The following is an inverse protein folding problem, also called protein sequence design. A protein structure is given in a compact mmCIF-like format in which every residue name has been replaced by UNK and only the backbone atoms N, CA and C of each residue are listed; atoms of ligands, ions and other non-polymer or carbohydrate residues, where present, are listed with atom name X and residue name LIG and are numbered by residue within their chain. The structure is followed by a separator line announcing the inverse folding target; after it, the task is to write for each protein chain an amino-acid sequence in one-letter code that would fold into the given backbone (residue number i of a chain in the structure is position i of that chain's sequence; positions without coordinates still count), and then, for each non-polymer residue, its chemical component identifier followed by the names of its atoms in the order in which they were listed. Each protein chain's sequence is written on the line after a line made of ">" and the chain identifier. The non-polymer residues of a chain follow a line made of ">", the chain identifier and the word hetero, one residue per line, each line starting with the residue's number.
data_IF_020671074058
#
_entry.id   IF_020671074058
#
_cell.length_a   1.000
_cell.length_b   1.000
_cell.length_c   1.000
_cell.angle_alpha   90.00
_cell.angle_beta   90.00
_cell.angle_gamma   90.00
#
_symmetry.space_group_name_H-M   'P 1'
#
loop_
_entity.id
_entity.type
_entity.pdbx_description
1 polymer ?
#
# COMPACT_ATOMS: atom_id res chain seq x y z
N UNK A 1 -3.38 13.22 -16.47
CA UNK A 1 -2.11 14.01 -16.68
C UNK A 1 -0.88 13.28 -16.14
N UNK A 2 -0.29 12.59 -15.88
CA UNK A 2 0.29 11.87 -15.88
C UNK A 2 1.18 12.27 -14.54
N UNK A 3 0.92 11.96 -13.65
CA UNK A 3 1.79 12.56 -12.13
C UNK A 3 3.40 12.19 -12.29
N UNK A 4 4.39 13.32 -12.39
CA UNK A 4 5.76 13.15 -12.34
C UNK A 4 6.11 12.89 -10.73
N UNK A 5 6.28 11.22 -10.68
CA UNK A 5 7.04 10.62 -9.74
C UNK A 5 8.59 10.95 -9.65
N UNK A 6 8.89 11.12 -10.58
CA UNK A 6 10.45 11.68 -10.18
C UNK A 6 11.22 11.99 -9.23
N UNK A 7 10.31 12.88 -8.24
CA UNK A 7 10.81 14.00 -6.76
C UNK A 7 10.50 12.78 -5.85
N UNK A 8 9.65 11.64 -5.72
CA UNK A 8 9.71 10.90 -5.00
C UNK A 8 10.55 9.73 -4.84
N UNK A 9 10.97 9.01 -6.32
CA UNK A 9 11.85 8.55 -6.48
C UNK A 9 13.45 8.97 -6.07
N UNK A 10 13.44 10.25 -6.20
CA UNK A 10 14.88 10.87 -5.32
C UNK A 10 14.77 10.90 -4.14
N UNK A 11 13.47 11.38 -3.60
CA UNK A 11 13.51 11.44 -2.20
C UNK A 11 14.42 10.03 -1.59
N UNK A 12 13.48 8.83 -2.36
CA UNK A 12 13.52 8.10 -1.28
C UNK A 12 15.21 7.30 -1.30
N UNK A 13 15.57 6.98 -2.48
CA UNK A 13 17.18 7.08 -2.87
C UNK A 13 18.14 7.88 -2.68
N UNK A 14 17.78 9.45 -2.45
CA UNK A 14 19.16 10.43 -1.23
C UNK A 14 18.69 9.86 -0.33
N UNK A 15 17.49 9.41 0.56
CA UNK A 15 17.25 9.19 1.99
C UNK A 15 18.66 7.75 2.50
N UNK A 16 17.70 6.59 1.39
CA UNK A 16 19.09 5.20 1.46
C UNK A 16 20.05 5.62 1.42
N UNK A 17 20.78 6.53 0.46
CA UNK A 17 21.95 6.90 0.22
C UNK A 17 22.41 8.00 1.83
N UNK A 18 21.72 8.51 1.83
CA UNK A 18 22.07 9.50 3.13
C UNK A 18 22.12 8.28 4.82
N UNK A 19 21.56 7.24 4.70
CA UNK A 19 21.49 6.39 6.08
C UNK A 19 22.66 5.26 5.44
N UNK A 20 23.44 5.26 4.68
CA UNK A 20 24.09 4.39 4.00
C UNK A 20 25.63 5.29 4.51
N UNK A 21 25.53 6.98 4.13
CA UNK A 21 26.33 7.61 4.67
C UNK A 21 27.21 8.49 6.18
N UNK A 22 25.60 7.81 7.14
CA UNK A 22 25.56 7.67 8.33
C UNK A 22 26.18 6.74 8.64
N UNK A 23 25.84 5.71 8.57
CA UNK A 23 26.18 4.04 9.11
C UNK A 23 27.83 4.22 9.38
N UNK A 24 28.23 4.49 8.21
CA UNK A 24 29.73 4.35 7.26
C UNK A 24 30.65 5.60 7.68
N UNK A 25 30.24 6.33 8.86
CA UNK A 25 30.54 7.73 9.06
C UNK A 25 32.09 7.71 9.79
N UNK A 26 32.77 7.95 9.42
CA UNK A 26 34.17 7.68 10.73
C UNK A 26 34.75 9.19 10.22
N UNK A 27 35.64 9.49 11.22
CA UNK A 27 36.56 10.48 11.42
C UNK A 27 37.68 9.90 12.53
N UNK A 28 38.82 10.06 11.98
CA UNK A 28 39.83 9.66 12.87
C UNK A 28 40.20 10.74 14.13
N UNK A 29 39.75 11.58 14.04
CA UNK A 29 40.05 13.17 15.35
C UNK A 29 39.23 12.61 16.30
N UNK A 30 37.64 11.73 16.01
CA UNK A 30 36.70 11.70 17.08
C UNK A 30 36.69 10.38 18.13
N UNK A 31 36.49 10.73 18.99
CA UNK A 31 36.35 9.36 19.99
C UNK A 31 34.89 8.45 19.34
N UNK A 32 35.40 7.33 19.56
CA UNK A 32 34.10 6.38 19.12
C UNK A 32 32.26 7.26 20.14
N UNK A 33 32.25 7.31 21.28
CA UNK A 33 31.25 8.05 21.68
C UNK A 33 31.02 9.31 20.83
N UNK A 34 31.57 9.91 20.09
CA UNK A 34 31.50 11.41 19.01
C UNK A 34 31.39 10.65 17.88
N UNK A 35 31.82 9.79 16.75
CA UNK A 35 31.03 9.12 15.93
C UNK A 35 29.65 8.78 16.00
N UNK A 36 29.68 8.10 17.75
CA UNK A 36 28.39 7.33 17.62
C UNK A 36 27.54 8.33 17.36
N UNK A 37 27.58 10.05 18.51
CA UNK A 37 26.28 10.41 18.40
C UNK A 37 26.65 11.51 16.77
N UNK A 38 27.43 11.50 16.31
CA UNK A 38 27.46 12.31 14.74
C UNK A 38 26.77 11.16 13.88
N UNK A 39 26.65 9.98 13.47
CA UNK A 39 26.47 8.94 12.88
C UNK A 39 24.50 9.16 13.10
N UNK A 40 24.31 9.53 14.71
CA UNK A 40 22.76 9.41 14.96
C UNK A 40 23.02 10.82 14.45
N UNK A 41 22.82 12.10 14.77
CA UNK A 41 22.41 13.04 14.04
C UNK A 41 22.35 12.95 12.32
N UNK A 42 23.22 12.36 11.83
CA UNK A 42 23.06 12.41 10.29
C UNK A 42 21.94 11.54 10.00
N UNK A 43 21.92 10.26 10.71
CA UNK A 43 20.43 9.86 10.34
C UNK A 43 19.07 10.68 11.18
N UNK A 44 19.17 11.36 11.66
CA UNK A 44 18.00 12.63 12.01
C UNK A 44 17.84 13.65 10.96
N UNK A 45 19.16 14.15 10.51
CA UNK A 45 19.04 14.83 9.56
C UNK A 45 18.64 14.69 8.28
N UNK A 46 18.87 13.19 8.32
CA UNK A 46 18.32 12.72 7.10
C UNK A 46 16.62 12.09 6.82
N UNK A 47 16.38 11.54 7.91
CA UNK A 47 15.10 11.27 8.52
C UNK A 47 13.94 12.63 8.24
N UNK A 48 14.96 13.92 9.01
CA UNK A 48 13.96 15.27 8.83
C UNK A 48 13.84 15.75 7.10
N UNK A 49 14.97 15.60 6.41
CA UNK A 49 15.14 15.66 4.88
C UNK A 49 13.75 14.87 4.15
N UNK A 50 13.59 13.83 4.99
CA UNK A 50 12.70 12.74 3.89
C UNK A 50 11.48 12.89 4.34
N UNK A 51 11.06 13.51 5.25
CA UNK A 51 9.87 13.75 6.29
C UNK A 51 9.34 14.97 5.55
N UNK A 52 9.98 16.31 5.15
CA UNK A 52 9.81 17.03 4.36
C UNK A 52 9.10 17.16 2.42
N UNK A 53 9.62 15.65 1.87
CA UNK A 53 9.47 15.15 0.84
C UNK A 53 8.23 14.36 0.77
N UNK A 54 7.54 14.05 2.16
CA UNK A 54 6.58 13.13 1.97
C UNK A 54 4.94 14.03 1.61
N UNK A 55 4.44 13.76 0.66
CA UNK A 55 3.18 14.45 -0.45
C UNK A 55 2.18 14.35 0.78
N UNK A 56 1.15 15.55 0.89
CA UNK A 56 0.27 15.68 1.38
C UNK A 56 -0.59 14.42 1.43
N UNK A 57 -1.54 14.31 2.38
CA UNK A 57 -2.70 12.86 1.56
C UNK A 57 -3.52 13.82 1.02
N UNK A 58 -4.00 13.20 -0.30
CA UNK A 58 -5.17 14.10 -1.13
C UNK A 58 -6.24 14.12 -0.57
N UNK A 59 -7.28 14.99 -0.27
CA UNK A 59 -8.59 14.70 -0.27
C UNK A 59 -9.69 13.91 -0.83
N UNK A 60 -8.98 12.93 -1.77
CA UNK A 60 -9.46 11.84 -2.58
C UNK A 60 -9.68 11.04 -1.68
N UNK A 61 -10.51 10.55 -1.13
CA UNK A 61 -10.68 8.91 -0.17
C UNK A 61 -11.34 7.98 -1.36
N UNK A 62 -10.55 7.77 -1.88
CA UNK A 62 -10.27 6.55 -3.14
C UNK A 62 -11.56 5.43 -2.77
N UNK A 63 -11.52 4.80 -1.56
CA UNK A 63 -12.06 3.91 -0.90
C UNK A 63 -13.88 4.32 -1.13
N UNK A 64 -13.77 5.40 -0.22
CA UNK A 64 -15.35 6.24 -0.39
C UNK A 64 -15.69 6.04 -1.78
N UNK A 65 -14.96 6.86 -2.75
CA UNK A 65 -15.16 6.74 -4.36
C UNK A 65 -15.75 4.86 -4.83
N UNK A 66 -14.69 4.22 -4.62
CA UNK A 66 -15.15 2.64 -4.61
C UNK A 66 -16.26 2.42 -4.16
N UNK A 67 -16.28 2.36 -3.00
CA UNK A 67 -17.92 2.23 -2.15
C UNK A 67 -19.32 2.86 -2.91
N UNK A 68 -18.84 4.10 -3.54
CA UNK A 68 -19.69 4.85 -4.01
C UNK A 68 -20.42 4.24 -5.78
N UNK A 69 -18.92 3.86 -6.24
CA UNK A 69 -19.35 2.61 -7.24
C UNK A 69 -20.03 1.12 -7.51
N UNK A 70 -19.51 0.56 -6.20
CA UNK A 70 -19.99 -0.64 -5.79
C UNK A 70 -21.54 -0.64 -5.32
N UNK A 71 -21.58 0.33 -4.03
CA UNK A 71 -23.70 0.71 -3.99
C UNK A 71 -24.01 1.14 -4.55
N UNK A 72 -23.84 1.53 -5.90
CA UNK A 72 -24.33 2.10 -7.06
C UNK A 72 -25.35 0.58 -7.65
N UNK A 73 -24.16 -0.23 -7.83
CA UNK A 73 -24.41 -1.43 -8.22
C UNK A 73 -25.79 -2.58 -7.60
N UNK A 74 -26.61 -1.75 -6.53
CA UNK A 74 -27.28 -2.61 -5.45
C UNK A 74 -28.70 -2.30 -6.67
N UNK A 75 -29.24 -3.40 -6.95
CA UNK A 75 -30.43 -3.40 -7.14
C UNK A 75 -31.57 -1.88 -7.35
N UNK A 76 -32.58 -1.56 -7.84
CA UNK A 76 -32.91 -0.64 -7.98
C UNK A 76 -34.67 -1.40 -8.22
N UNK A 77 -34.66 -2.86 -8.54
CA UNK A 77 -36.72 -2.94 -8.68
C UNK A 77 -36.33 -4.57 -8.51
N UNK A 78 -37.38 -5.06 -8.72
CA UNK A 78 -37.40 -6.52 -8.27
C UNK A 78 -36.91 -7.65 -8.90
N UNK A 79 -37.09 -7.02 -10.56
CA UNK A 79 -36.77 -7.90 -11.63
C UNK A 79 -34.84 -8.03 -11.29
N UNK A 80 -33.88 -6.67 -11.10
CA UNK A 80 -33.18 -6.67 -10.97
C UNK A 80 -32.29 -7.60 -9.23
N UNK A 81 -33.43 -7.16 -8.41
CA UNK A 81 -33.24 -8.57 -7.38
C UNK A 81 -32.78 -9.77 -7.32
N UNK A 82 -34.32 -10.43 -8.74
CA UNK A 82 -34.49 -12.16 -9.23
C UNK A 82 -33.23 -12.22 -9.65
N UNK A 83 -32.67 -11.26 -10.78
CA UNK A 83 -31.27 -11.56 -11.51
C UNK A 83 -30.34 -12.02 -10.13
N UNK A 84 -29.97 -10.83 -9.74
CA UNK A 84 -28.67 -10.98 -9.17
C UNK A 84 -28.36 -11.94 -7.78
N UNK A 85 -30.27 -12.30 -7.48
CA UNK A 85 -29.97 -13.63 -6.08
C UNK A 85 -29.71 -14.75 -7.23
N UNK A 86 -29.95 -14.94 -8.79
CA UNK A 86 -29.63 -16.20 -9.12
C UNK A 86 -28.05 -16.19 -9.35
N UNK A 87 -27.63 -15.46 -9.87
CA UNK A 87 -26.13 -15.16 -9.95
C UNK A 87 -25.53 -15.18 -8.67
N UNK A 88 -25.78 -15.10 -7.21
CA UNK A 88 -25.27 -15.53 -6.30
C UNK A 88 -25.36 -16.66 -5.75
N UNK A 89 -26.55 -17.42 -6.18
CA UNK A 89 -26.72 -18.73 -6.08
C UNK A 89 -25.82 -19.89 -7.18
N UNK A 90 -25.46 -19.57 -8.70
CA UNK A 90 -24.26 -19.72 -8.85
C UNK A 90 -22.98 -20.00 -8.32
N UNK A 91 -22.88 -18.44 -8.03
CA UNK A 91 -21.23 -18.21 -7.09
C UNK A 91 -21.10 -19.14 -6.26
N UNK A 92 -22.09 -18.97 -5.58
CA UNK A 92 -22.08 -19.56 -3.76
C UNK A 92 -22.60 -21.14 -4.31
N UNK A 93 -22.70 -22.51 -5.35
CA UNK A 93 -22.52 -23.59 -5.72
C UNK A 93 -21.05 -23.64 -6.06
N UNK A 94 -20.61 -22.66 -6.95
CA UNK A 94 -19.39 -22.88 -7.18
C UNK A 94 -18.48 -23.13 -6.19
N UNK A 95 -18.58 -22.07 -4.91
CA UNK A 95 -17.32 -21.76 -4.40
C UNK A 95 -17.97 -23.43 -3.19
N UNK A 96 -18.97 -23.90 -3.15
CA UNK A 96 -18.95 -25.02 -1.82
C UNK A 96 -18.82 -25.78 -2.80
N UNK A 97 -18.64 -25.94 -4.59
CA UNK A 97 -17.80 -27.20 -5.38
C UNK A 97 -16.06 -26.94 -5.05
N UNK A 98 -15.65 -26.21 -4.33
CA UNK A 98 -14.35 -25.91 -3.90
C UNK A 98 -13.60 -24.88 -5.37
N UNK A 99 -14.40 -24.21 -5.99
CA UNK A 99 -14.05 -23.21 -6.75
C UNK A 99 -13.55 -22.22 -6.25
N UNK A 100 -12.21 -21.08 -5.90
CA UNK A 100 -11.65 -19.85 -5.55
C UNK A 100 -12.95 -18.85 -5.70
N UNK A 101 -13.10 -18.20 -4.83
CA UNK A 101 -13.82 -17.18 -5.07
C UNK A 101 -13.22 -16.06 -6.02
N UNK A 102 -11.93 -15.52 -6.02
CA UNK A 102 -11.17 -15.17 -6.69
C UNK A 102 -11.10 -15.55 -8.21
N UNK A 103 -10.78 -16.65 -8.85
CA UNK A 103 -11.02 -17.05 -9.78
C UNK A 103 -12.35 -17.12 -10.03
N UNK A 104 -13.90 -16.98 -9.77
CA UNK A 104 -14.98 -16.39 -9.92
C UNK A 104 -15.34 -15.06 -10.26
N UNK A 105 -14.96 -14.00 -9.88
CA UNK A 105 -14.69 -12.51 -9.58
C UNK A 105 -13.86 -12.36 -11.04
N UNK A 106 -12.63 -12.55 -11.46
CA UNK A 106 -11.89 -12.54 -12.44
C UNK A 106 -12.87 -13.52 -14.03
N UNK A 107 -13.84 -14.31 -13.83
CA UNK A 107 -14.40 -14.81 -14.84
C UNK A 107 -16.18 -14.45 -15.00
N UNK A 108 -15.79 -13.11 -14.13
CA UNK A 108 -17.30 -13.02 -13.92
C UNK A 108 -17.82 -11.67 -15.02
N UNK A 109 -18.87 -11.59 -15.48
CA UNK A 109 -19.87 -10.70 -15.57
C UNK A 109 -19.98 -9.33 -15.13
N UNK A 110 -20.49 -7.91 -15.72
CA UNK A 110 -20.89 -7.16 -14.56
C UNK A 110 -21.78 -7.41 -13.89
N UNK A 111 -22.93 -8.23 -14.31
CA UNK A 111 -23.64 -8.93 -13.64
C UNK A 111 -23.50 -9.60 -12.33
N UNK A 112 -22.60 -10.77 -12.35
CA UNK A 112 -22.10 -11.80 -11.33
C UNK A 112 -21.31 -10.75 -10.43
N UNK A 113 -20.57 -9.45 -10.99
CA UNK A 113 -19.81 -8.64 -10.14
C UNK A 113 -20.43 -7.93 -9.42
N UNK A 114 -21.50 -7.57 -9.69
CA UNK A 114 -22.65 -6.78 -8.31
C UNK A 114 -23.40 -7.42 -8.23
N UNK A 115 -23.81 -8.94 -7.77
CA UNK A 115 -24.49 -9.73 -7.38
C UNK A 115 -23.41 -10.29 -6.05
N UNK A 116 -22.18 -10.51 -6.46
CA UNK A 116 -20.76 -10.73 -5.14
C UNK A 116 -20.68 -9.71 -4.52
N UNK A 117 -20.66 -8.24 -5.40
CA UNK A 117 -20.63 -7.02 -3.98
C UNK A 117 -21.56 -6.89 -3.46
N UNK A 118 -22.59 -7.10 -4.01
CA UNK A 118 -24.04 -7.19 -2.55
C UNK A 118 -23.82 -7.78 -1.87
N UNK A 119 -23.57 -9.37 -1.85
CA UNK A 119 -23.70 -10.61 -1.16
C UNK A 119 -22.48 -11.10 -0.35
N UNK A 120 -21.30 -9.77 -0.49
CA UNK A 120 -19.95 -10.94 0.29
C UNK A 120 -19.91 -10.63 1.57
N UNK A 121 -21.15 -9.55 2.19
CA UNK A 121 -20.61 -9.05 3.76
C UNK A 121 -21.44 -10.93 4.38
N UNK A 122 -22.57 -11.26 3.68
CA UNK A 122 -23.18 -12.45 4.23
C UNK A 122 -22.24 -13.87 3.63
N UNK A 123 -21.46 -13.84 2.91
CA UNK A 123 -20.70 -15.29 2.32
C UNK A 123 -20.12 -16.13 3.44
N UNK A 124 -20.06 -17.29 2.95
CA UNK A 124 -19.32 -18.59 3.92
C UNK A 124 -18.47 -18.11 4.40
N UNK A 125 -17.57 -17.16 3.35
CA UNK A 125 -15.81 -17.15 3.44
C UNK A 125 -15.86 -15.89 4.34
N UNK A 126 -16.52 -14.84 4.33
CA UNK A 126 -16.47 -13.55 5.13
C UNK A 126 -17.11 -13.70 6.82
N UNK A 127 -17.82 -14.61 6.28
CA UNK A 127 -18.73 -15.27 7.91
C UNK A 127 -17.47 -16.16 8.70
N UNK A 128 -16.95 -16.99 8.12
CA UNK A 128 -15.98 -18.06 8.61
C UNK A 128 -14.35 -17.16 9.01
N UNK A 129 -14.33 -16.36 8.56
CA UNK A 129 -13.00 -15.47 8.38
C UNK A 129 -12.87 -15.32 10.03
N UNK A 130 -11.44 -15.24 10.48
CA UNK A 130 -11.31 -13.97 11.23
C UNK A 130 -10.94 -12.67 11.28
N UNK A 131 -10.70 -12.75 10.45
CA UNK A 131 -10.84 -10.89 9.51
C UNK A 131 -12.25 -10.78 8.70
N UNK A 132 -13.29 -10.82 9.05
CA UNK A 132 -14.36 -10.23 8.23
C UNK A 132 -14.19 -9.33 7.13
N UNK A 133 -13.84 -8.28 8.04
CA UNK A 133 -13.10 -6.77 7.41
C UNK A 133 -12.44 -6.61 5.86
N UNK A 134 -11.36 -7.68 6.32
CA UNK A 134 -10.32 -7.57 5.35
C UNK A 134 -10.81 -8.18 4.31
N UNK A 135 -11.27 -9.45 4.59
CA UNK A 135 -11.57 -10.57 3.86
C UNK A 135 -12.75 -9.48 2.40
N UNK A 136 -13.46 -8.89 3.00
CA UNK A 136 -14.78 -8.02 2.22
C UNK A 136 -14.03 -7.23 1.37
N UNK A 137 -13.33 -6.22 2.26
CA UNK A 137 -12.11 -5.32 1.50
C UNK A 137 -11.57 -5.86 0.63
N UNK A 138 -10.68 -7.12 0.15
CA UNK A 138 -9.88 -7.67 -0.78
C UNK A 138 -10.84 -7.98 -2.18
N UNK A 139 -12.24 -8.75 -1.57
CA UNK A 139 -13.40 -8.81 -2.33
C UNK A 139 -13.84 -7.42 -3.32
N UNK A 140 -13.84 -6.71 -2.68
CA UNK A 140 -14.75 -4.98 -3.24
C UNK A 140 -13.61 -4.89 -4.08
N UNK A 141 -12.29 -4.37 -3.19
CA UNK A 141 -11.26 -4.35 -4.77
C UNK A 141 -11.25 -4.73 -5.41
N UNK A 142 -11.03 -6.19 -5.20
CA UNK A 142 -10.75 -7.12 -6.65
C UNK A 142 -12.27 -7.16 -7.84
N UNK A 143 -13.24 -6.76 -7.40
CA UNK A 143 -14.52 -6.34 -8.13
C UNK A 143 -14.39 -5.04 -8.79
N UNK A 144 -14.29 -4.21 -8.18
CA UNK A 144 -13.93 -2.47 -8.38
C UNK A 144 -12.85 -3.14 -9.91
N UNK A 145 -11.80 -3.24 -9.71
CA UNK A 145 -10.84 -3.95 -10.72
C UNK A 145 -11.48 -4.56 -11.46
N UNK A 146 -12.04 -5.88 -11.78
CA UNK A 146 -12.63 -6.21 -13.11
C UNK A 146 -14.02 -6.18 -13.40
N UNK A 147 -14.29 -4.69 -12.65
CA UNK A 147 -15.59 -3.76 -12.89
C UNK A 147 -14.61 -2.70 -14.57
N UNK A 148 -13.82 -2.01 -14.19
CA UNK A 148 -12.47 -1.18 -14.86
C UNK A 148 -12.54 -2.30 -15.87
N UNK A 149 -12.07 -3.35 -16.31
CA UNK A 149 -11.63 -4.07 -17.02
C UNK A 149 -12.44 -4.16 -18.07
N UNK A 150 -14.14 -4.89 -17.40
CA UNK A 150 -15.12 -4.51 -17.87
C UNK A 150 -15.69 -3.18 -18.80
N UNK A 151 -14.97 -2.24 -18.55
CA UNK A 151 -15.63 -0.84 -19.11
C UNK A 151 -16.46 -0.10 -18.62
N UNK A 152 -16.88 -0.57 -17.15
CA UNK A 152 -18.33 0.34 -16.63
C UNK A 152 -18.02 1.28 -16.39
N UNK A 153 -18.46 2.14 -16.83
CA UNK A 153 -18.23 3.75 -17.28
C UNK A 153 -18.10 4.37 -15.70
N UNK A 154 -19.07 4.09 -14.66
CA UNK A 154 -18.54 4.85 -13.20
C UNK A 154 -17.19 4.76 -12.71
N UNK A 155 -16.76 2.84 -12.73
CA UNK A 155 -15.72 2.42 -12.51
C UNK A 155 -14.30 3.03 -12.93
N UNK A 156 -14.82 2.98 -14.25
CA UNK A 156 -13.62 4.05 -15.13
C UNK A 156 -13.33 4.76 -14.95
N UNK A 157 -14.35 5.56 -14.65
CA UNK A 157 -14.19 7.06 -14.10
C UNK A 157 -13.49 7.51 -12.64
N UNK A 158 -13.83 6.71 -11.22
CA UNK A 158 -13.62 6.65 -10.31
C UNK A 158 -11.48 6.05 -10.65
N UNK A 159 -11.70 5.11 -11.08
CA UNK A 159 -9.98 4.88 -11.67
C UNK A 159 -9.65 6.33 -12.14
N UNK A 160 -10.46 6.47 -12.86
CA UNK A 160 -9.42 8.07 -13.70
C UNK A 160 -8.69 9.20 -13.08
N UNK A 161 -10.09 8.76 -12.28
CA UNK A 161 -10.24 10.65 -11.21
C UNK A 161 -9.36 10.28 -10.09
N UNK A 162 -9.39 8.83 -9.72
CA UNK A 162 -8.55 8.42 -8.73
C UNK A 162 -6.93 8.39 -8.72
N UNK A 163 -6.69 7.92 -10.11
CA UNK A 163 -5.47 7.30 -10.38
C UNK A 163 -4.16 7.90 -9.73
N UNK A 164 -4.16 9.53 -10.12
CA UNK A 164 -3.26 10.52 -9.42
C UNK A 164 -3.20 10.65 -8.40
N UNK A 165 -4.36 10.23 -7.45
CA UNK A 165 -4.31 10.39 -5.93
C UNK A 165 -4.02 8.87 -5.19
N UNK A 166 -4.08 8.16 -5.92
CA UNK A 166 -3.78 6.36 -5.25
C UNK A 166 -2.50 6.13 -6.17
N UNK A 167 -1.66 6.96 -6.47
CA UNK A 167 -0.46 6.66 -7.59
C UNK A 167 0.33 7.99 -5.93
N UNK A 168 -0.10 8.76 -5.60
CA UNK A 168 0.66 9.46 -4.88
C UNK A 168 0.62 9.17 -3.17
N UNK A 169 -0.91 8.58 -2.90
CA UNK A 169 -1.05 8.00 -2.05
C UNK A 169 0.06 6.64 -1.79
N UNK A 170 0.06 5.75 -2.67
CA UNK A 170 1.02 4.66 -2.68
C UNK A 170 2.50 5.42 -2.11
N UNK A 171 2.97 6.40 -2.60
CA UNK A 171 4.42 6.89 -2.59
C UNK A 171 4.65 7.55 -1.68
N UNK A 172 3.40 8.22 -0.92
CA UNK A 172 3.19 8.55 0.63
C UNK A 172 3.66 7.49 1.65
N UNK A 173 3.13 6.30 1.56
CA UNK A 173 3.51 5.36 2.44
C UNK A 173 4.52 4.59 2.15
N UNK A 174 5.47 4.44 0.89
CA UNK A 174 6.46 4.06 0.79
C UNK A 174 7.43 4.57 1.44
N UNK A 175 7.20 6.41 1.17
CA UNK A 175 7.93 6.99 2.09
C UNK A 175 8.24 6.96 3.69
N UNK A 176 6.94 6.85 4.28
CA UNK A 176 6.52 6.67 5.46
C UNK A 176 7.49 5.82 6.44
N UNK A 177 6.74 4.55 5.57
CA UNK A 177 7.19 2.98 5.94
C UNK A 177 8.90 3.02 5.87
N UNK A 178 9.37 4.00 4.94
CA UNK A 178 11.00 4.28 4.77
C UNK A 178 11.81 4.96 5.98
N UNK A 179 10.81 5.97 6.68
CA UNK A 179 11.30 6.63 7.83
C UNK A 179 11.44 5.93 9.02
N UNK A 180 10.16 4.95 8.97
CA UNK A 180 9.88 3.77 10.31
C UNK A 180 10.90 2.52 10.13
N UNK A 181 11.79 2.68 8.74
CA UNK A 181 12.47 1.24 9.19
C UNK A 181 12.78 0.59 7.64
N UNK A 182 11.76 0.36 7.65
CA UNK A 182 11.42 -0.66 6.15
C UNK A 182 10.28 -0.70 5.92
N UNK A 183 10.08 -0.43 4.50
CA UNK A 183 8.74 -0.69 3.30
C UNK A 183 8.12 -2.05 3.43
N UNK A 184 7.43 -1.83 3.87
CA UNK A 184 6.74 -3.52 3.35
C UNK A 184 6.37 -4.52 2.71
N UNK A 185 6.24 -5.27 2.11
CA UNK A 185 6.44 -6.16 0.74
C UNK A 185 4.80 -5.61 0.24
N UNK A 186 3.61 -5.21 0.93
CA UNK A 186 2.42 -5.11 0.63
C UNK A 186 2.20 -3.68 0.01
N UNK A 187 2.91 -2.87 0.66
CA UNK A 187 3.46 -1.03 0.04
C UNK A 187 4.27 -1.25 -1.28
N UNK A 188 4.89 -2.43 -0.99
CA UNK A 188 6.27 -2.32 -2.67
C UNK A 188 5.52 -2.86 -3.80
N UNK A 189 3.96 -3.97 -3.48
CA UNK A 189 3.23 -4.59 -4.08
C UNK A 189 2.17 -3.54 -5.07
N UNK A 190 1.55 -3.04 -4.05
CA UNK A 190 1.20 -1.84 -4.31
C UNK A 190 1.93 -0.86 -5.19
N UNK A 191 2.92 -0.19 -5.01
CA UNK A 191 3.52 0.61 -5.67
C UNK A 191 3.83 -0.19 -7.02
N UNK A 192 4.61 -1.04 -7.03
CA UNK A 192 4.68 -1.71 -8.09
C UNK A 192 3.54 -2.04 -9.11
N UNK A 193 2.34 -1.87 -8.75
CA UNK A 193 0.87 -2.13 -9.36
C UNK A 193 0.77 -0.68 -10.09
N UNK A 194 0.67 0.28 -9.11
CA UNK A 194 0.12 1.71 -9.39
C UNK A 194 0.87 3.03 -10.40
N UNK A 195 2.92 2.45 -10.07
CA UNK A 195 3.40 3.01 -10.64
C UNK A 195 5.04 1.97 -10.85
N UNK A 196 4.92 1.38 -12.21
CA UNK A 196 5.73 0.45 -12.13
C UNK A 196 6.78 0.68 -12.60
N UNK A 197 7.37 2.29 -13.40
CA UNK A 197 7.98 2.68 -14.03
C UNK A 197 8.87 3.38 -12.54
N UNK A 198 8.46 4.25 -11.82
CA UNK A 198 8.84 4.57 -10.54
C UNK A 198 8.93 3.94 -9.63
N UNK A 199 8.63 2.13 -9.48
CA UNK A 199 8.65 0.80 -8.38
C UNK A 199 10.73 0.19 -9.51
N UNK A 200 10.19 0.56 -10.43
CA UNK A 200 11.93 0.16 -10.99
C UNK A 200 13.12 0.78 -11.11
N UNK A 201 12.69 2.16 -10.98
CA UNK A 201 13.08 3.03 -10.85
C UNK A 201 14.39 3.13 -9.33
N UNK A 202 13.22 2.39 -8.28
CA UNK A 202 14.43 2.41 -7.19
C UNK A 202 15.31 1.73 -7.13
N UNK A 203 15.52 0.61 -7.85
CA UNK A 203 16.76 -0.78 -7.96
C UNK A 203 16.44 -1.61 -6.92
N UNK A 204 15.61 -1.70 -5.80
CA UNK A 204 15.48 -2.30 -4.65
C UNK A 204 15.86 -3.74 -4.50
N UNK A 205 15.88 -4.51 -6.04
CA UNK A 205 16.24 -5.63 -6.03
C UNK A 205 18.08 -6.09 -5.92
N UNK A 206 18.49 -5.19 -6.53
CA UNK A 206 20.19 -4.87 -6.69
C UNK A 206 20.81 -4.48 -5.19
N UNK A 207 19.95 -3.78 -4.43
CA UNK A 207 20.28 -3.27 -2.99
C UNK A 207 19.93 -4.36 -2.23
N UNK A 208 19.41 -4.79 -1.99
CA UNK A 208 18.43 -5.85 -0.69
C UNK A 208 19.67 -5.92 0.36
N UNK A 209 20.13 -7.02 -0.03
CA UNK A 209 21.08 -7.73 1.13
C UNK A 209 22.03 -6.21 1.73
N UNK A 210 22.46 -4.92 1.06
CA UNK A 210 23.22 -3.87 1.47
C UNK A 210 21.93 -3.15 2.75
N UNK A 211 20.83 -2.73 1.86
CA UNK A 211 19.77 -2.24 2.50
C UNK A 211 19.22 -2.87 4.25
N UNK A 212 19.34 -3.71 3.53
CA UNK A 212 18.86 -4.98 5.47
C UNK A 212 19.98 -4.39 6.62
N UNK A 213 20.99 -4.48 5.94
CA UNK A 213 22.49 -4.04 6.86
C UNK A 213 22.24 -3.00 7.30
N UNK A 214 22.38 -1.82 6.73
CA UNK A 214 22.16 -0.64 7.17
C UNK A 214 20.68 -0.12 7.80
N UNK A 215 19.93 -0.71 7.61
CA UNK A 215 19.01 -0.91 8.50
C UNK A 215 18.85 -1.66 10.24
N UNK A 216 19.66 -2.75 9.85
CA UNK A 216 20.32 -3.27 11.36
C UNK A 216 20.86 -2.07 11.82
N UNK A 217 21.89 -1.52 11.08
CA UNK A 217 23.13 -0.81 11.90
C UNK A 217 22.30 0.76 12.20
N UNK A 218 21.21 1.03 11.79
CA UNK A 218 20.55 1.80 12.12
C UNK A 218 19.58 1.80 13.06
N UNK A 219 18.88 0.36 13.39
CA UNK A 219 18.12 0.15 14.62
C UNK A 219 18.78 0.33 16.14
N UNK A 220 20.74 -0.61 15.46
CA UNK A 220 21.07 -0.68 16.82
C UNK A 220 21.61 0.52 16.85
N UNK A 221 21.55 1.91 16.50
CA UNK A 221 21.93 3.41 16.68
C UNK A 221 21.23 3.76 17.55
N UNK A 222 19.67 3.52 17.08
CA UNK A 222 18.35 4.30 17.42
C UNK A 222 18.52 3.51 19.13
N UNK A 223 18.26 2.52 19.16
CA UNK A 223 18.51 1.54 20.92
C UNK A 223 19.78 1.80 21.65
N UNK A 224 20.76 2.59 20.99
CA UNK A 224 21.89 3.00 21.67
C UNK A 224 21.77 4.22 22.60
N UNK A 225 20.89 5.25 21.79
CA UNK A 225 20.62 6.47 21.99
C UNK A 225 18.89 6.25 23.49
N UNK A 226 18.00 5.73 23.01
CA UNK A 226 17.08 5.44 24.03
C UNK A 226 17.24 4.68 25.84
N UNK A 227 18.29 4.03 25.43
CA UNK A 227 19.50 3.83 26.62
C UNK A 227 20.41 4.78 27.12
N UNK A 228 20.51 5.88 27.11
CA UNK A 228 21.25 7.08 27.32
C UNK A 228 20.19 7.78 28.21
N UNK A 229 18.90 8.21 27.81
CA UNK A 229 17.89 8.88 27.96
C UNK A 229 17.63 8.26 29.08
N UNK A 230 17.27 6.89 29.50
CA UNK A 230 16.56 6.60 30.28
C UNK A 230 17.62 6.30 31.77
N UNK A 231 19.07 6.93 31.58
CA UNK A 231 20.03 6.92 32.55
C UNK A 231 20.27 8.18 32.89
N UNK A 232 19.44 9.04 32.04
CA UNK A 232 19.90 10.96 32.24
C UNK A 232 18.74 11.26 32.80
N UNK A 233 17.76 10.61 32.74
CA UNK A 233 16.34 10.78 33.39
C UNK A 233 15.60 10.41 34.85
N UNK A 234 17.00 9.70 35.67
CA UNK A 234 16.91 9.24 37.05
C UNK A 234 18.01 10.43 38.36
#
# INVERSE_FOLDING_TARGET
>A
MTINTAPFVQAFTTFRRSLAQAVDFTNPNYTNSAITRERFKQVMDARAALLDKIPAAKDADADAQIAEVLDGLAPKNADEVALQEVEWRKVSALVTAGRSLEALILAANPLRLAAIAQWIEVSPEALASVDPSGVIAEVRELVFQQLVEHGVRAAVRVRDLTADANIVAAWRNVLIEALEGAVSLGTMSRMAHLDPQGYAALGVDENLDRDIQIDYKVEKLDGLNLRRDTIAAK
#
